data_IF_598808403157
#
_entry.id   IF_598808403157
#
_cell.length_a   1.000
_cell.length_b   1.000
_cell.length_c   1.000
_cell.angle_alpha   90.00
_cell.angle_beta   90.00
_cell.angle_gamma   90.00
#
_symmetry.space_group_name_H-M   'P 1'
#
loop_
_entity.id
_entity.type
_entity.pdbx_description
1 polymer ?
#
# COMPACT_ATOMS: atom_id res chain seq x y z
N UNK A 1 60.85 33.61 -36.03
CA UNK A 1 60.20 31.99 -34.73
C UNK A 1 59.55 32.83 -33.88
N UNK A 2 58.28 32.63 -34.12
CA UNK A 2 56.98 33.50 -32.57
C UNK A 2 56.70 31.81 -32.28
N UNK A 3 57.06 31.70 -30.79
CA UNK A 3 56.24 30.44 -29.93
C UNK A 3 55.26 30.78 -29.83
N UNK A 4 53.77 30.73 -30.20
CA UNK A 4 52.82 31.04 -29.22
C UNK A 4 52.27 29.91 -27.99
N UNK A 5 52.63 30.30 -26.77
CA UNK A 5 52.07 29.33 -25.61
C UNK A 5 51.19 29.19 -25.48
N UNK A 6 50.00 28.20 -25.43
CA UNK A 6 48.74 27.71 -25.11
C UNK A 6 48.36 26.82 -23.66
N UNK A 7 48.01 28.00 -23.42
CA UNK A 7 47.30 27.52 -22.28
C UNK A 7 46.24 26.74 -21.97
N UNK A 8 46.32 25.78 -21.51
CA UNK A 8 45.39 24.41 -21.53
C UNK A 8 44.43 24.49 -20.13
N UNK A 9 43.19 25.11 -19.96
CA UNK A 9 41.86 25.47 -19.60
C UNK A 9 41.58 24.14 -19.03
N UNK A 10 41.84 23.61 -17.70
CA UNK A 10 41.51 22.08 -17.51
C UNK A 10 40.07 22.25 -16.67
N UNK A 11 39.25 21.99 -17.58
CA UNK A 11 37.40 22.03 -17.41
C UNK A 11 37.30 21.03 -16.16
N UNK A 12 37.69 21.05 -14.75
CA UNK A 12 37.13 20.39 -13.63
C UNK A 12 35.64 20.40 -13.59
N UNK A 13 35.54 18.75 -14.03
CA UNK A 13 33.83 18.26 -13.81
C UNK A 13 33.92 18.14 -12.14
N UNK A 14 32.93 18.68 -11.55
CA UNK A 14 32.31 18.31 -10.68
C UNK A 14 30.97 17.39 -11.16
N UNK A 15 31.19 16.41 -10.43
CA UNK A 15 30.34 14.85 -10.72
C UNK A 15 29.40 14.82 -9.46
N UNK A 16 28.82 15.27 -10.06
CA UNK A 16 27.27 15.60 -9.07
C UNK A 16 27.08 13.73 -9.23
N UNK A 17 27.28 13.54 -7.59
CA UNK A 17 27.21 11.94 -7.30
C UNK A 17 25.66 11.95 -6.60
N UNK A 18 25.41 11.03 -7.49
CA UNK A 18 23.69 10.68 -7.41
C UNK A 18 23.81 10.76 -5.60
N UNK A 19 22.58 11.14 -5.18
CA UNK A 19 22.27 11.07 -3.32
C UNK A 19 21.82 9.33 -3.59
N UNK A 20 22.60 8.56 -3.19
CA UNK A 20 22.05 7.40 -3.28
C UNK A 20 21.82 7.04 -1.51
N UNK A 21 20.37 7.02 -1.35
CA UNK A 21 19.61 7.03 0.24
C UNK A 21 20.57 5.82 0.81
N UNK A 22 20.97 5.68 2.27
CA UNK A 22 21.21 4.90 3.20
C UNK A 22 20.00 4.16 3.14
N UNK A 23 20.46 2.77 3.34
CA UNK A 23 18.93 1.94 3.48
C UNK A 23 18.35 1.99 5.09
N UNK A 24 17.18 2.05 5.24
CA UNK A 24 17.07 2.05 6.21
C UNK A 24 15.61 0.77 6.65
N UNK A 25 15.69 0.41 7.61
CA UNK A 25 14.90 -1.01 8.15
C UNK A 25 14.32 -0.72 9.18
N UNK A 26 13.09 -1.14 9.27
CA UNK A 26 12.18 -1.35 10.55
C UNK A 26 11.28 -2.71 10.87
N UNK A 27 11.99 -2.81 12.22
CA UNK A 27 11.36 -4.55 12.35
C UNK A 27 10.02 -4.56 13.13
N UNK A 28 9.24 -5.15 12.84
CA UNK A 28 8.03 -5.80 14.48
C UNK A 28 8.78 -5.74 15.45
N UNK A 29 7.91 -5.76 16.79
CA UNK A 29 8.01 -5.45 18.12
C UNK A 29 8.88 -6.77 18.41
N UNK A 30 8.46 -8.18 17.67
CA UNK A 30 9.19 -9.50 18.04
C UNK A 30 10.26 -9.60 16.84
N UNK A 31 10.67 -8.67 16.01
CA UNK A 31 12.03 -8.68 14.81
C UNK A 31 11.36 -9.77 13.74
N UNK A 32 10.09 -10.38 13.87
CA UNK A 32 9.80 -11.47 12.96
C UNK A 32 9.77 -10.49 11.58
N UNK A 33 9.20 -9.74 11.46
CA UNK A 33 8.91 -8.77 10.41
C UNK A 33 9.23 -7.39 10.20
N UNK A 34 10.04 -7.13 9.30
CA UNK A 34 11.34 -6.32 8.66
C UNK A 34 10.42 -5.83 6.94
N UNK A 35 10.75 -4.23 7.45
CA UNK A 35 10.52 -3.58 6.16
C UNK A 35 11.71 -2.54 6.13
N UNK A 36 12.59 -2.27 4.68
CA UNK A 36 13.73 -2.08 4.32
C UNK A 36 13.24 -1.22 3.35
N UNK A 37 13.66 0.19 3.51
CA UNK A 37 13.42 1.41 2.65
C UNK A 37 14.93 1.65 1.73
N UNK A 38 15.00 1.84 0.48
CA UNK A 38 16.57 2.37 -0.12
C UNK A 38 16.14 2.95 -1.72
N UNK A 39 17.08 3.44 -2.05
CA UNK A 39 17.32 4.07 -3.45
C UNK A 39 17.72 3.39 -4.22
N UNK A 40 17.72 3.03 -5.35
CA UNK A 40 18.33 2.22 -6.92
C UNK A 40 19.34 3.37 -7.75
N UNK A 41 20.76 2.80 -8.48
CA UNK A 41 21.11 3.46 -9.12
C UNK A 41 20.28 4.68 -10.22
N UNK A 42 19.06 4.30 -10.27
CA UNK A 42 18.23 5.29 -11.44
C UNK A 42 17.77 6.31 -10.27
N UNK A 43 17.50 6.05 -8.89
CA UNK A 43 16.71 6.92 -8.23
C UNK A 43 15.29 6.96 -8.05
N UNK A 44 14.99 5.45 -7.87
CA UNK A 44 13.53 4.59 -7.65
C UNK A 44 13.94 4.58 -6.40
N UNK A 45 12.36 5.19 -5.31
CA UNK A 45 12.71 4.65 -4.19
C UNK A 45 11.66 3.07 -4.12
N UNK A 46 12.27 2.25 -3.42
CA UNK A 46 11.84 0.83 -3.69
C UNK A 46 11.79 0.47 -2.04
N UNK A 47 10.96 -0.57 -1.91
CA UNK A 47 11.37 -1.07 -0.40
C UNK A 47 11.35 -2.56 -0.35
N UNK A 48 11.39 -3.38 0.45
CA UNK A 48 11.52 -4.61 0.61
C UNK A 48 10.84 -5.30 2.13
N UNK A 49 9.79 -6.80 2.08
CA UNK A 49 9.78 -7.36 3.37
C UNK A 49 10.27 -8.01 3.57
N UNK A 50 10.60 -8.41 4.80
CA UNK A 50 10.96 -10.07 5.24
C UNK A 50 10.49 -10.20 6.43
N UNK A 51 9.98 -11.55 6.12
CA UNK A 51 9.30 -12.82 7.81
C UNK A 51 9.99 -13.71 7.97
N UNK A 52 10.37 -13.77 9.16
CA UNK A 52 11.67 -14.57 9.82
C UNK A 52 12.76 -14.70 8.71
N UNK A 53 13.23 -13.85 7.95
CA UNK A 53 14.27 -14.05 7.27
C UNK A 53 14.19 -14.45 5.74
N UNK A 54 12.86 -14.48 5.39
CA UNK A 54 12.70 -14.86 4.04
C UNK A 54 11.87 -13.93 2.93
N UNK A 55 12.59 -13.23 2.42
CA UNK A 55 11.72 -12.69 1.57
C UNK A 55 10.41 -12.30 0.92
N UNK A 56 9.33 -12.06 1.43
CA UNK A 56 7.81 -12.14 1.12
C UNK A 56 7.58 -10.81 0.06
N UNK A 57 7.82 -9.81 -0.10
CA UNK A 57 7.87 -8.69 -1.65
C UNK A 57 9.50 -8.41 -1.30
N UNK A 58 9.87 -8.95 -3.01
CA UNK A 58 11.00 -8.19 -3.50
C UNK A 58 11.02 -6.53 -3.46
N UNK A 59 12.36 -6.43 -4.06
CA UNK A 59 12.33 -4.83 -4.03
C UNK A 59 11.19 -4.43 -4.87
N UNK A 60 10.24 -3.19 -4.51
CA UNK A 60 9.14 -2.70 -5.20
C UNK A 60 8.84 -1.07 -4.78
N UNK A 61 8.98 -0.82 -6.24
CA UNK A 61 8.34 0.17 -6.23
C UNK A 61 8.00 1.03 -5.47
N UNK A 62 7.81 2.68 -5.00
CA UNK A 62 7.24 3.48 -4.31
C UNK A 62 7.07 4.74 -5.51
N UNK A 63 5.58 5.19 -5.07
CA UNK A 63 5.59 6.66 -6.02
C UNK A 63 4.29 7.36 -6.16
N UNK A 64 4.07 8.55 -6.51
CA UNK A 64 2.25 8.97 -7.03
C UNK A 64 3.19 9.89 -8.38
N UNK A 65 2.45 9.72 -9.49
CA UNK A 65 2.19 10.93 -10.64
C UNK A 65 0.91 11.52 -10.55
N UNK A 66 1.24 12.62 -11.05
CA UNK A 66 0.30 13.66 -11.14
C UNK A 66 -0.04 14.21 -12.59
N UNK A 67 -0.65 14.74 -12.91
CA UNK A 67 -1.23 15.20 -14.32
C UNK A 67 -0.15 16.55 -14.75
N UNK A 68 -0.23 17.17 -13.79
CA UNK A 68 -0.23 18.77 -13.88
C UNK A 68 1.53 19.08 -13.33
N UNK A 69 1.21 18.43 -11.84
CA UNK A 69 2.93 18.77 -11.31
C UNK A 69 4.02 17.78 -11.54
N UNK A 70 5.43 17.72 -10.94
CA UNK A 70 6.16 17.08 -11.50
C UNK A 70 5.88 15.36 -10.10
N UNK A 71 6.33 14.73 -10.93
CA UNK A 71 6.15 12.89 -10.58
C UNK A 71 7.28 13.16 -8.85
N UNK A 72 6.61 12.47 -7.80
CA UNK A 72 6.99 11.23 -7.36
C UNK A 72 7.08 10.08 -7.00
N UNK A 73 8.13 10.09 -8.08
CA UNK A 73 8.65 8.82 -8.64
C UNK A 73 10.30 8.70 -8.42
N UNK A 74 10.82 9.28 -8.80
CA UNK A 74 12.42 9.36 -8.46
C UNK A 74 13.29 10.81 -8.05
N UNK A 75 14.08 10.33 -7.45
CA UNK A 75 15.49 11.12 -7.01
C UNK A 75 15.08 11.93 -5.61
N UNK A 76 14.12 11.51 -5.02
CA UNK A 76 14.21 11.09 -3.11
C UNK A 76 15.14 11.06 -2.49
N UNK A 77 15.01 11.14 -1.75
CA UNK A 77 16.30 10.17 -0.80
C UNK A 77 15.66 10.69 0.72
N UNK A 78 16.10 9.79 1.43
CA UNK A 78 15.33 9.97 3.42
C UNK A 78 16.41 10.83 3.39
N UNK A 79 16.46 12.14 3.88
CA UNK A 79 16.94 13.32 4.82
C UNK A 79 16.34 12.53 5.68
N UNK A 80 15.28 12.46 6.69
CA UNK A 80 15.71 12.28 7.85
C UNK A 80 14.13 11.36 8.39
N UNK A 81 14.65 10.42 9.71
CA UNK A 81 13.64 9.45 10.41
C UNK A 81 13.58 9.50 11.43
N UNK A 82 11.77 8.92 12.07
CA UNK A 82 12.16 8.81 13.17
C UNK A 82 11.19 7.55 13.70
N UNK A 83 11.27 6.87 14.39
CA UNK A 83 10.76 5.75 15.06
C UNK A 83 10.30 5.65 16.70
N UNK A 84 9.13 4.99 16.91
CA UNK A 84 8.18 5.13 17.96
C UNK A 84 7.95 3.54 18.06
N UNK A 85 7.67 3.06 19.59
CA UNK A 85 6.72 1.81 19.68
C UNK A 85 5.35 2.29 20.19
N UNK A 86 4.45 1.97 19.47
CA UNK A 86 3.13 1.79 20.44
C UNK A 86 2.83 0.60 20.94
N UNK A 87 1.92 0.75 21.56
CA UNK A 87 1.33 -0.81 22.47
C UNK A 87 0.37 -0.47 23.50
N UNK A 88 -1.15 -0.39 22.83
CA UNK A 88 -2.12 0.15 23.50
C UNK A 88 -3.47 -1.16 23.28
N UNK A 89 -4.50 -1.12 23.96
CA UNK A 89 -5.63 -1.96 23.52
C UNK A 89 -6.66 -1.11 23.70
N UNK A 90 -7.74 -1.18 22.63
CA UNK A 90 -9.03 -0.53 22.69
C UNK A 90 -10.12 -1.63 22.47
N UNK A 91 -11.25 -0.89 22.58
CA UNK A 91 -12.85 -1.99 22.73
C UNK A 91 -13.24 -1.59 21.81
N UNK A 92 -13.62 -2.58 21.49
CA UNK A 92 -15.04 -2.43 19.91
C UNK A 92 -15.84 -2.51 20.53
N UNK A 93 -17.15 -1.94 19.99
CA UNK A 93 -18.36 -1.62 20.60
C UNK A 93 -19.17 -2.83 19.98
N UNK A 94 -18.94 -3.76 18.72
CA UNK A 94 -19.30 -5.06 18.59
C UNK A 94 -18.28 -5.33 17.68
N UNK A 95 -17.95 -6.78 17.43
CA UNK A 95 -17.01 -7.44 16.73
C UNK A 95 -16.52 -8.88 16.98
N UNK A 96 -15.61 -9.30 16.41
CA UNK A 96 -15.40 -10.98 16.54
C UNK A 96 -14.91 -10.83 17.63
N UNK A 97 -13.87 -10.14 18.29
CA UNK A 97 -13.02 -9.89 19.49
C UNK A 97 -13.66 -8.49 20.19
N UNK A 98 -13.43 -8.52 21.78
CA UNK A 98 -13.98 -7.58 22.39
C UNK A 98 -12.78 -6.18 22.68
N UNK A 99 -11.81 -7.06 23.09
CA UNK A 99 -10.46 -6.02 23.17
C UNK A 99 -9.42 -6.28 22.22
N UNK A 100 -9.04 -5.45 21.60
CA UNK A 100 -8.15 -5.69 20.02
C UNK A 100 -6.77 -4.75 20.69
N UNK A 101 -5.40 -5.42 20.42
CA UNK A 101 -4.19 -4.72 20.67
C UNK A 101 -3.53 -3.98 19.63
N UNK A 102 -3.35 -2.71 19.99
CA UNK A 102 -2.41 -2.41 18.46
C UNK A 102 -1.17 -1.97 19.46
N UNK A 103 -0.35 -3.25 18.56
CA UNK A 103 1.04 -2.87 18.95
C UNK A 103 1.87 -2.95 17.98
N UNK A 104 2.78 -1.55 17.75
CA UNK A 104 3.52 -2.02 16.49
C UNK A 104 5.00 -1.03 16.67
N UNK A 105 6.01 -1.16 15.48
CA UNK A 105 6.95 -0.30 15.72
C UNK A 105 6.61 0.58 14.34
N UNK A 106 6.81 1.54 14.50
CA UNK A 106 6.02 3.07 13.38
C UNK A 106 7.55 3.54 13.31
N UNK A 107 7.02 3.84 11.37
CA UNK A 107 8.40 4.75 11.36
C UNK A 107 7.97 5.62 10.36
N UNK A 108 8.40 6.53 10.55
CA UNK A 108 8.53 8.30 9.92
C UNK A 108 9.57 8.65 9.07
N UNK A 109 9.55 8.19 7.85
CA UNK A 109 10.54 8.67 6.40
C UNK A 109 10.54 9.75 5.98
N UNK A 110 11.01 10.96 6.35
CA UNK A 110 10.93 12.42 5.24
C UNK A 110 11.88 12.19 4.40
N UNK A 111 11.02 12.15 2.94
CA UNK A 111 11.77 11.99 1.85
C UNK A 111 11.98 13.63 1.51
N UNK A 112 13.21 13.87 0.81
CA UNK A 112 13.08 14.88 -0.34
C UNK A 112 13.89 14.98 -1.26
N UNK A 113 13.71 15.35 -2.20
CA UNK A 113 14.91 15.61 -3.36
C UNK A 113 15.75 16.75 -3.36
N UNK A 114 16.50 17.16 -4.27
CA UNK A 114 17.30 18.17 -4.73
C UNK A 114 16.94 19.67 -4.76
N UNK A 115 15.79 19.51 -5.05
CA UNK A 115 14.47 20.77 -5.28
C UNK A 115 14.14 21.07 -4.27
N UNK A 116 13.91 20.21 -3.14
CA UNK A 116 12.66 20.49 -2.00
C UNK A 116 11.66 20.06 -1.89
N UNK A 117 11.16 19.68 -3.16
CA UNK A 117 9.98 18.96 -2.97
C UNK A 117 10.23 17.78 -2.33
N UNK A 118 9.08 17.32 -1.14
CA UNK A 118 8.52 16.42 -0.52
C UNK A 118 7.62 15.84 0.06
N UNK A 119 7.86 14.71 0.54
CA UNK A 119 7.13 13.52 1.02
C UNK A 119 7.52 12.74 2.22
N UNK A 120 6.34 12.45 2.98
CA UNK A 120 6.61 11.33 4.21
C UNK A 120 5.87 9.72 3.58
N UNK A 121 7.05 8.65 4.01
CA UNK A 121 6.38 7.81 4.12
C UNK A 121 6.46 7.22 5.64
N UNK A 122 4.98 7.10 5.83
CA UNK A 122 4.67 6.71 7.24
C UNK A 122 4.13 4.94 7.05
N UNK A 123 5.03 4.26 8.37
CA UNK A 123 4.85 2.87 8.34
C UNK A 123 4.76 1.97 9.55
N UNK A 124 4.12 1.75 9.41
CA UNK A 124 3.64 0.26 11.02
C UNK A 124 3.97 -0.86 10.82
N UNK A 125 4.64 -1.66 11.58
CA UNK A 125 4.95 -3.06 11.42
C UNK A 125 4.45 -3.52 12.83
N UNK A 126 3.38 -4.52 12.33
CA UNK A 126 3.14 -6.03 13.31
C UNK A 126 3.65 -6.78 13.51
N UNK A 127 4.02 -7.63 14.35
CA UNK A 127 4.13 -9.12 14.42
C UNK A 127 3.58 -9.72 13.27
N UNK A 128 2.54 -9.44 12.81
CA UNK A 128 1.92 -10.32 11.94
C UNK A 128 1.63 -9.76 10.30
N UNK A 129 2.52 -8.83 10.20
CA UNK A 129 2.11 -7.43 8.98
C UNK A 129 2.58 -6.28 9.05
N UNK A 130 2.57 -5.67 7.99
CA UNK A 130 2.69 -4.23 7.74
C UNK A 130 2.03 -3.44 7.26
N UNK A 131 1.65 -2.04 7.71
CA UNK A 131 0.79 -1.23 7.10
C UNK A 131 1.87 0.05 6.45
N UNK A 132 1.83 0.64 5.30
CA UNK A 132 2.68 2.14 4.71
C UNK A 132 1.67 2.79 3.96
N UNK A 133 2.03 4.32 4.05
CA UNK A 133 1.41 5.40 3.43
C UNK A 133 1.87 6.46 3.42
N UNK A 134 1.80 7.31 2.19
CA UNK A 134 2.35 8.55 1.87
C UNK A 134 1.50 9.69 2.35
N UNK A 135 1.97 10.65 2.73
CA UNK A 135 1.96 11.58 3.73
C UNK A 135 2.60 12.75 2.93
N UNK A 136 1.54 13.97 2.22
CA UNK A 136 2.22 14.90 1.55
C UNK A 136 1.80 16.26 1.82
N UNK A 137 3.05 16.91 2.10
CA UNK A 137 2.35 17.74 3.23
C UNK A 137 2.25 18.94 2.45
N UNK A 138 1.50 20.47 3.16
CA UNK A 138 1.48 21.52 2.06
C UNK A 138 2.98 21.67 1.65
N UNK A 139 2.85 22.60 0.07
CA UNK A 139 4.04 22.84 -0.06
C UNK A 139 3.51 23.57 -1.40
N UNK A 140 4.91 24.65 -1.68
CA UNK A 140 4.61 25.21 -2.85
C UNK A 140 4.18 24.50 -4.30
N UNK A 141 3.00 24.75 -5.12
CA UNK A 141 2.82 24.33 -6.14
C UNK A 141 2.12 23.02 -6.11
N UNK A 142 1.64 22.23 -4.97
CA UNK A 142 0.75 21.36 -5.11
C UNK A 142 -0.37 21.51 -4.11
N UNK A 143 -0.80 22.82 -4.07
CA UNK A 143 -2.32 23.26 -3.33
C UNK A 143 -3.12 22.14 -3.66
N UNK A 144 -3.49 22.03 -4.94
CA UNK A 144 -4.05 21.65 -5.75
C UNK A 144 -4.20 20.22 -6.45
N UNK A 145 -4.03 19.29 -6.39
CA UNK A 145 -3.34 17.82 -7.42
C UNK A 145 -4.53 16.75 -8.08
N UNK A 146 -4.06 16.37 -9.13
CA UNK A 146 -4.85 15.00 -10.06
C UNK A 146 -3.55 13.88 -9.64
N UNK A 147 -4.28 13.25 -9.16
CA UNK A 147 -3.11 11.60 -9.18
C UNK A 147 -3.30 11.29 -10.25
N UNK A 148 -2.75 10.88 -11.58
CA UNK A 148 -3.08 9.86 -12.51
C UNK A 148 -2.23 8.53 -12.56
N UNK A 149 -1.63 8.39 -11.81
CA UNK A 149 -1.15 7.12 -11.15
C UNK A 149 -0.53 7.04 -10.27
N UNK A 150 -0.59 5.58 -9.17
CA UNK A 150 0.07 5.18 -7.81
C UNK A 150 1.17 4.14 -8.22
N UNK A 151 2.30 4.41 -8.41
CA UNK A 151 3.34 3.32 -8.73
C UNK A 151 3.78 2.74 -7.48
N UNK A 152 2.70 2.25 -6.60
CA UNK A 152 3.12 1.36 -5.36
C UNK A 152 3.26 -0.12 -6.21
N UNK A 153 4.26 -0.87 -5.93
CA UNK A 153 4.58 -2.41 -6.05
C UNK A 153 4.37 -2.86 -5.17
N UNK A 154 4.22 -4.64 -5.44
CA UNK A 154 4.21 -5.87 -4.94
C UNK A 154 4.80 -6.53 -5.61
N UNK A 155 5.80 -6.87 -5.64
CA UNK A 155 6.95 -8.24 -6.07
C UNK A 155 7.01 -9.73 -5.76
N UNK A 156 6.28 -10.48 -5.50
CA UNK A 156 6.35 -11.25 -5.14
C UNK A 156 7.37 -12.67 -5.56
N UNK A 157 7.51 -13.91 -4.62
CA UNK A 157 8.38 -14.74 -4.57
C UNK A 157 7.94 -15.61 -6.18
N UNK A 158 8.85 -16.04 -6.44
CA UNK A 158 8.61 -16.86 -7.75
C UNK A 158 7.86 -18.38 -6.75
N UNK A 159 7.07 -19.34 -7.65
CA UNK A 159 6.47 -19.97 -6.97
C UNK A 159 4.96 -20.05 -6.33
N UNK A 160 4.95 -18.89 -5.78
CA UNK A 160 4.14 -18.80 -5.16
C UNK A 160 2.25 -19.16 -5.66
N UNK A 161 1.68 -19.47 -4.79
CA UNK A 161 0.36 -19.72 -5.34
C UNK A 161 -0.56 -18.91 -4.79
N UNK A 162 -1.86 -18.05 -5.86
CA UNK A 162 -2.48 -17.13 -5.05
C UNK A 162 -4.03 -17.37 -5.39
N UNK A 163 -4.80 -17.17 -4.35
CA UNK A 163 -6.43 -17.11 -4.20
C UNK A 163 -7.01 -15.79 -4.50
N UNK A 164 -7.90 -15.87 -5.83
CA UNK A 164 -7.80 -14.20 -6.43
C UNK A 164 -9.50 -14.13 -7.10
N UNK A 165 -9.92 -13.00 -7.39
CA UNK A 165 -10.81 -13.05 -8.45
C UNK A 165 -10.66 -11.39 -9.04
N UNK A 166 -10.96 -11.53 -10.49
CA UNK A 166 -10.81 -10.75 -11.07
C UNK A 166 -10.98 -8.94 -10.78
N UNK A 167 -10.26 -8.57 -11.07
CA UNK A 167 -9.95 -6.97 -11.35
C UNK A 167 -10.59 -6.42 -12.38
N UNK A 168 -11.58 -5.30 -12.29
CA UNK A 168 -12.37 -4.10 -13.08
C UNK A 168 -13.37 -5.74 -14.29
N UNK A 169 -13.50 -7.02 -13.68
CA UNK A 169 -14.95 -7.30 -14.08
C UNK A 169 -15.98 -6.39 -14.06
N UNK A 170 -16.91 -6.90 -15.04
CA UNK A 170 -18.28 -6.55 -15.34
C UNK A 170 -19.37 -7.00 -14.25
N UNK A 171 -18.75 -7.52 -12.86
CA UNK A 171 -19.32 -8.48 -11.74
C UNK A 171 -19.04 -8.01 -10.56
N UNK A 172 -18.48 -7.07 -10.78
CA UNK A 172 -17.90 -6.15 -9.39
C UNK A 172 -17.03 -7.24 -8.56
N UNK A 173 -17.18 -7.89 -6.98
CA UNK A 173 -16.83 -8.51 -6.65
C UNK A 173 -17.52 -9.53 -6.32
N UNK A 174 -18.51 -10.11 -7.61
CA UNK A 174 -19.51 -11.39 -7.07
C UNK A 174 -18.53 -12.19 -8.10
N UNK A 175 -17.47 -12.88 -7.66
CA UNK A 175 -16.78 -14.24 -8.83
C UNK A 175 -16.45 -14.87 -7.77
N UNK A 176 -16.47 -16.32 -8.12
CA UNK A 176 -15.55 -17.68 -7.49
C UNK A 176 -14.10 -17.15 -7.85
N UNK A 177 -13.91 -17.26 -6.38
CA UNK A 177 -12.25 -17.39 -6.23
C UNK A 177 -11.67 -18.06 -7.05
N UNK A 178 -10.56 -17.81 -7.96
CA UNK A 178 -9.69 -19.09 -8.62
C UNK A 178 -8.47 -19.32 -7.92
N UNK A 179 -7.99 -20.41 -7.74
CA UNK A 179 -6.70 -21.08 -7.16
C UNK A 179 -5.31 -21.02 -8.88
N UNK A 180 -4.63 -20.57 -8.57
CA UNK A 180 -3.60 -20.15 -9.87
C UNK A 180 -2.22 -19.73 -9.63
N UNK A 181 -1.29 -20.06 -9.87
CA UNK A 181 0.18 -19.34 -10.23
C UNK A 181 -0.01 -17.79 -10.42
N UNK A 182 0.86 -17.40 -10.10
CA UNK A 182 1.03 -15.57 -10.29
C UNK A 182 0.67 -15.02 -11.98
N UNK A 183 1.15 -15.48 -12.86
CA UNK A 183 1.80 -16.03 -14.31
C UNK A 183 0.09 -16.10 -14.75
N UNK A 184 -1.05 -16.25 -14.08
CA UNK A 184 -2.29 -16.33 -14.53
C UNK A 184 -3.34 -15.16 -14.23
N UNK A 185 -2.77 -13.93 -13.43
CA UNK A 185 -3.24 -13.22 -12.65
C UNK A 185 -2.65 -11.50 -13.61
N UNK A 186 -3.89 -11.17 -14.71
CA UNK A 186 -3.92 -9.92 -14.94
C UNK A 186 -3.57 -8.75 -13.90
N UNK A 187 -4.98 -8.75 -13.61
CA UNK A 187 -5.61 -8.10 -12.85
C UNK A 187 -6.56 -8.48 -11.49
N UNK A 188 -6.42 -9.00 -10.13
CA UNK A 188 -6.96 -8.78 -9.02
C UNK A 188 -7.20 -7.93 -7.83
N UNK A 189 -8.27 -8.28 -7.54
CA UNK A 189 -8.98 -7.35 -6.37
C UNK A 189 -8.39 -8.03 -5.16
N UNK A 190 -8.45 -6.72 -4.61
CA UNK A 190 -7.96 -7.29 -2.76
C UNK A 190 -8.99 -7.17 -2.26
N UNK A 191 -9.06 -7.79 -1.23
CA UNK A 191 -7.66 -8.94 -0.25
C UNK A 191 -7.27 -10.12 -1.32
N UNK A 192 -6.21 -9.89 -1.93
CA UNK A 192 -5.53 -10.87 -2.35
C UNK A 192 -4.34 -11.99 -1.56
N UNK A 193 -4.86 -13.51 -1.82
CA UNK A 193 -4.37 -13.92 -0.82
C UNK A 193 -3.10 -15.10 -1.59
N UNK A 194 -2.35 -15.09 -1.05
CA UNK A 194 -0.91 -15.80 -2.22
C UNK A 194 -0.20 -16.33 -0.82
N UNK A 195 0.03 -17.90 -1.27
CA UNK A 195 1.27 -18.56 -0.62
C UNK A 195 2.13 -18.77 -0.84
N UNK A 196 3.35 -18.23 -0.59
CA UNK A 196 4.82 -18.68 -1.32
C UNK A 196 5.32 -19.89 -1.25
N UNK A 197 6.51 -20.10 -2.47
CA UNK A 197 6.94 -21.41 -2.14
C UNK A 197 7.63 -22.13 -0.61
N UNK A 198 8.07 -21.26 -0.07
CA UNK A 198 8.49 -21.48 1.23
C UNK A 198 6.92 -21.16 2.24
N UNK A 199 5.80 -21.49 1.55
CA UNK A 199 4.80 -21.40 2.62
C UNK A 199 4.06 -20.54 3.57
N UNK A 200 4.54 -19.39 3.62
CA UNK A 200 4.51 -18.28 4.44
C UNK A 200 3.10 -17.52 3.69
N UNK A 201 2.42 -17.57 4.26
CA UNK A 201 0.95 -17.05 3.68
C UNK A 201 1.03 -15.29 4.03
N UNK A 202 0.79 -14.62 2.61
CA UNK A 202 0.49 -13.27 2.59
C UNK A 202 -0.63 -12.67 2.11
N UNK A 203 -1.18 -11.55 2.83
CA UNK A 203 -2.60 -10.92 2.21
C UNK A 203 -2.37 -9.35 1.95
N UNK A 204 -2.22 -8.80 0.64
CA UNK A 204 -2.26 -7.83 0.17
C UNK A 204 -3.42 -6.95 -0.25
N UNK A 205 -3.92 -5.97 1.21
CA UNK A 205 -5.20 -5.07 1.10
C UNK A 205 -4.70 -3.72 1.34
N UNK A 206 -5.95 -2.24 1.66
CA UNK A 206 -5.67 -1.70 1.66
C UNK A 206 -6.29 -0.88 3.24
N UNK A 207 -6.34 -0.35 4.14
CA UNK A 207 -6.66 0.35 5.31
C UNK A 207 -7.45 1.50 5.11
N UNK A 208 -8.31 2.04 5.58
CA UNK A 208 -8.52 3.63 5.86
C UNK A 208 -9.14 4.60 4.69
N UNK A 209 -9.89 3.73 3.57
CA UNK A 209 -10.23 3.95 1.95
C UNK A 209 -10.77 5.42 2.22
N UNK A 210 -10.66 6.45 2.58
CA UNK A 210 -11.13 7.74 2.57
C UNK A 210 -10.58 8.93 1.62
N UNK A 211 -11.46 9.54 1.11
CA UNK A 211 -11.59 10.51 0.02
C UNK A 211 -9.88 9.86 -0.79
N UNK A 212 -10.21 8.61 -1.10
CA UNK A 212 -8.97 8.07 -2.20
C UNK A 212 -9.94 7.30 -3.30
N UNK A 213 -8.91 6.66 -3.98
CA UNK A 213 -9.61 5.89 -4.75
C UNK A 213 -9.31 4.40 -4.71
N UNK A 214 -10.24 3.67 -4.55
CA UNK A 214 -9.55 2.13 -4.49
C UNK A 214 -8.89 1.02 -4.99
N UNK A 215 -8.29 0.35 -5.44
CA UNK A 215 -7.17 -0.47 -6.01
C UNK A 215 -7.56 -1.95 -6.63
N UNK A 216 -7.24 -1.92 -7.93
CA UNK A 216 -7.10 -3.90 -7.73
C UNK A 216 -5.25 -3.59 -8.10
N UNK A 217 -4.85 -4.76 -8.19
CA UNK A 217 -3.54 -5.18 -8.39
C UNK A 217 -3.36 -5.45 -10.20
N UNK A 218 -2.55 -5.06 -10.37
CA UNK A 218 -2.39 -4.84 -11.88
C UNK A 218 -0.70 -5.54 -12.13
N UNK A 219 -0.98 -6.82 -12.60
CA UNK A 219 0.24 -7.59 -12.61
C UNK A 219 1.27 -6.78 -14.10
N UNK A 220 2.08 -5.65 -13.93
CA UNK A 220 2.56 -5.64 -14.83
C UNK A 220 3.79 -5.86 -15.88
N UNK A 221 4.62 -6.51 -15.21
CA UNK A 221 5.68 -7.76 -15.20
C UNK A 221 5.18 -8.89 -14.75
N UNK A 222 6.31 -10.19 -15.23
CA UNK A 222 6.02 -11.43 -14.11
C UNK A 222 6.21 -10.92 -12.60
N UNK A 223 5.78 -11.31 -11.82
CA UNK A 223 5.43 -11.06 -10.25
C UNK A 223 4.89 -9.36 -9.60
N UNK A 224 4.99 -8.53 -10.60
CA UNK A 224 5.32 -7.54 -10.24
C UNK A 224 3.81 -7.14 -10.44
N UNK A 225 2.97 -6.84 -9.17
CA UNK A 225 2.05 -6.36 -9.29
C UNK A 225 2.22 -4.57 -8.65
N UNK A 226 1.35 -3.79 -9.18
CA UNK A 226 1.42 -2.54 -8.91
C UNK A 226 0.14 -2.27 -8.77
N UNK A 227 -0.24 -1.57 -8.28
CA UNK A 227 -1.28 -0.63 -7.72
C UNK A 227 -1.88 -0.09 -8.78
N UNK A 228 -3.55 -0.66 -9.68
CA UNK A 228 -4.09 0.25 -10.32
C UNK A 228 -5.19 0.73 -10.14
N UNK A 229 -5.32 2.35 -9.60
CA UNK A 229 -6.10 3.00 -8.68
C UNK A 229 -7.57 3.59 -9.89
N UNK A 230 -8.83 3.09 -8.80
CA UNK A 230 -10.15 3.07 -9.44
C UNK A 230 -10.20 4.71 -10.30
N UNK A 231 -9.91 4.76 -11.72
CA UNK A 231 -10.14 6.05 -12.22
C UNK A 231 -11.53 6.57 -12.11
N UNK A 232 -11.96 8.10 -12.22
CA UNK A 232 -12.88 8.64 -12.30
C UNK A 232 -13.48 8.66 -13.74
N UNK A 233 -14.39 8.90 -14.88
CA UNK A 233 -15.24 8.27 -15.96
C UNK A 233 -13.88 9.53 -17.18
N UNK A 234 -13.11 10.30 -16.59
CA UNK A 234 -12.21 11.07 -17.27
C UNK A 234 -11.09 10.52 -17.08
N UNK A 235 -10.49 9.45 -16.77
CA UNK A 235 -9.53 9.09 -16.42
C UNK A 235 -8.09 9.59 -14.93
N UNK A 236 -8.72 10.62 -14.65
CA UNK A 236 -7.93 10.75 -13.44
C UNK A 236 -8.47 9.89 -11.90
N UNK A 237 -7.12 9.29 -11.81
CA UNK A 237 -7.14 8.47 -10.22
C UNK A 237 -8.38 9.34 -8.83
N UNK A 238 -7.60 10.53 -8.40
CA UNK A 238 -7.52 10.73 -7.25
C UNK A 238 -7.38 12.57 -7.35
N UNK A 239 -8.58 13.72 -6.99
CA UNK A 239 -8.24 14.91 -7.37
C UNK A 239 -8.15 15.16 -5.65
N UNK A 240 -7.39 15.60 -4.83
CA UNK A 240 -7.40 16.35 -3.65
C UNK A 240 -6.51 17.33 -3.39
N UNK A 241 -6.16 17.30 -2.46
CA UNK A 241 -5.66 19.23 -2.17
C UNK A 241 -4.67 18.80 -0.71
N UNK A 242 -3.16 19.44 -0.21
CA UNK A 242 -2.17 19.31 -0.07
C UNK A 242 -2.61 19.78 1.71
N UNK A 243 -2.58 19.42 2.87
CA UNK A 243 -1.91 17.73 2.87
C UNK A 243 -2.91 17.14 3.00
N UNK A 244 -2.20 15.77 2.38
CA UNK A 244 -3.34 14.76 2.08
C UNK A 244 -2.32 13.58 2.44
N UNK A 245 -3.25 12.25 2.65
CA UNK A 245 -2.70 11.59 2.88
C UNK A 245 -3.55 10.27 2.08
N UNK A 246 -2.63 9.07 1.42
CA UNK A 246 -3.09 7.89 1.10
C UNK A 246 -3.72 6.91 2.22
N UNK A 247 -4.65 6.24 1.49
CA UNK A 247 -5.11 4.95 2.35
C UNK A 247 -4.10 4.18 2.82
N UNK A 248 -3.77 2.90 3.30
CA UNK A 248 -2.69 2.41 4.22
C UNK A 248 -2.49 1.26 3.42
N UNK A 249 -1.63 0.79 2.37
CA UNK A 249 -1.40 -0.18 2.14
C UNK A 249 -0.95 -1.51 3.04
N UNK A 250 -1.67 -2.78 2.56
CA UNK A 250 -1.07 -3.55 3.74
C UNK A 250 -0.58 -4.98 3.26
N UNK A 251 0.65 -5.95 3.94
CA UNK A 251 0.86 -6.96 3.51
C UNK A 251 0.59 -7.60 5.32
N UNK A 252 -0.53 -8.49 4.92
CA UNK A 252 -0.53 -9.64 6.16
C UNK A 252 0.63 -10.70 5.99
N UNK A 253 0.89 -11.28 7.10
CA UNK A 253 2.03 -12.29 7.09
C UNK A 253 1.74 -13.14 8.10
N UNK A 254 1.95 -14.27 7.89
CA UNK A 254 1.88 -15.57 8.90
C UNK A 254 2.12 -16.99 7.95
N UNK A 255 2.72 -17.68 9.61
CA UNK A 255 2.81 -19.10 8.82
C UNK A 255 2.07 -19.89 7.89
N UNK A 256 0.46 -19.54 8.65
CA UNK A 256 -0.36 -20.64 7.87
C UNK A 256 -1.52 -19.56 7.90
N UNK A 257 -2.61 -20.31 7.08
CA UNK A 257 -3.42 -19.46 6.83
C UNK A 257 -4.67 -18.87 7.70
N UNK A 258 -4.20 -19.23 8.60
CA UNK A 258 -5.30 -19.37 9.74
C UNK A 258 -4.69 -18.04 10.65
N UNK A 259 -3.47 -17.65 10.91
CA UNK A 259 -2.66 -16.03 11.82
C UNK A 259 -3.29 -14.94 10.23
N UNK A 260 -3.68 -15.31 9.05
CA UNK A 260 -4.06 -14.22 8.78
C UNK A 260 -5.43 -13.88 8.93
N UNK A 261 -6.32 -14.64 9.14
CA UNK A 261 -7.68 -14.17 9.88
C UNK A 261 -7.91 -13.64 11.23
N UNK A 262 -6.84 -14.10 12.22
CA UNK A 262 -6.59 -14.19 13.48
C UNK A 262 -5.98 -12.49 13.71
N UNK A 263 -5.40 -11.66 12.89
CA UNK A 263 -4.93 -9.99 12.39
C UNK A 263 -5.77 -8.98 12.71
N UNK A 264 -5.21 -8.47 13.56
CA UNK A 264 -6.09 -6.27 13.76
C UNK A 264 -5.92 -5.88 12.77
N UNK A 265 -4.46 -5.90 11.88
CA UNK A 265 -4.05 -5.00 11.14
C UNK A 265 -4.86 -4.27 10.34
N UNK A 266 -6.15 -4.47 10.03
CA UNK A 266 -7.08 -3.73 9.49
C UNK A 266 -7.66 -2.98 9.89
N UNK A 267 -8.35 -3.09 11.07
CA UNK A 267 -8.79 -2.34 12.36
C UNK A 267 -7.50 -1.15 12.98
N UNK A 268 -6.54 -1.84 13.59
CA UNK A 268 -5.89 -0.56 13.75
C UNK A 268 -4.88 -0.21 12.96
N UNK A 269 -5.08 -0.02 11.98
CA UNK A 269 -4.90 1.44 11.05
C UNK A 269 -6.05 2.10 10.37
N UNK A 270 -7.24 2.27 10.97
CA UNK A 270 -8.35 2.91 11.02
C UNK A 270 -8.22 4.03 12.13
N UNK A 271 -8.46 5.04 11.79
CA UNK A 271 -9.07 5.98 12.84
C UNK A 271 -10.65 5.54 13.60
N UNK A 272 -10.18 5.71 15.49
CA UNK A 272 -10.98 5.59 16.45
C UNK A 272 -12.56 6.26 16.05
N UNK A 273 -13.17 5.49 16.50
CA UNK A 273 -14.77 5.76 16.59
C UNK A 273 -15.03 7.38 16.64
N UNK A 274 -15.60 7.96 15.33
CA UNK A 274 -15.69 9.39 15.53
C UNK A 274 -17.39 9.65 15.97
N UNK A 275 -17.75 8.43 15.86
CA UNK A 275 -19.82 8.67 15.77
C UNK A 275 -20.14 8.97 17.29
N UNK A 276 -19.10 8.90 18.66
CA UNK A 276 -19.43 8.57 19.90
C UNK A 276 -19.96 7.57 20.28
N UNK A 277 -21.26 7.65 21.11
CA UNK A 277 -22.12 6.63 21.75
C UNK A 277 -22.73 5.67 20.73
N UNK A 278 -22.08 4.44 20.56
CA UNK A 278 -23.10 3.84 19.00
C UNK A 278 -23.88 2.61 19.87
N UNK A 279 -24.05 3.01 21.22
CA UNK A 279 -25.36 1.85 21.81
C UNK A 279 -26.49 1.55 21.05
N UNK A 280 -26.58 2.54 20.09
CA UNK A 280 -27.80 2.22 19.19
C UNK A 280 -27.55 1.11 18.29
N UNK A 281 -26.65 0.52 18.10
CA UNK A 281 -26.00 -0.57 17.20
C UNK A 281 -26.38 -1.40 17.93
N UNK A 282 -27.24 -2.49 17.12
CA UNK A 282 -27.80 -3.30 17.69
C UNK A 282 -26.89 -5.13 16.74
N UNK A 283 -25.92 -5.82 17.20
CA UNK A 283 -26.00 -6.95 16.32
C UNK A 283 -27.24 -8.28 16.75
N UNK A 284 -27.74 -8.69 15.64
CA UNK A 284 -28.37 -9.90 15.55
C UNK A 284 -28.81 -10.24 14.43
N UNK A 285 -29.50 -11.49 14.39
CA UNK A 285 -30.25 -12.21 13.47
C UNK A 285 -31.20 -11.68 12.98
N UNK A 286 -31.79 -11.76 11.53
CA UNK A 286 -32.71 -11.65 11.08
C UNK A 286 -33.51 -12.56 10.00
N UNK A 287 -34.30 -12.54 9.61
CA UNK A 287 -35.08 -13.24 8.24
C UNK A 287 -35.74 -12.15 7.56
N UNK A 288 -36.05 -12.10 6.42
CA UNK A 288 -36.71 -11.55 5.11
C UNK A 288 -37.32 -12.20 4.04
N UNK A 289 -38.75 -11.50 3.82
CA UNK A 289 -38.86 -11.82 2.17
C UNK A 289 -38.08 -11.39 0.96
N UNK A 290 -37.38 -12.35 0.80
CA UNK A 290 -36.04 -11.92 0.00
C UNK A 290 -35.84 -13.23 -0.97
N UNK A 291 -36.05 -14.32 -0.20
CA UNK A 291 -34.97 -15.40 -1.23
C UNK A 291 -36.45 -16.02 -2.02
N UNK A 292 -37.40 -15.96 -1.66
CA UNK A 292 -38.52 -15.93 -2.56
C UNK A 292 -38.27 -15.01 -4.22
N UNK A 293 -37.96 -14.14 -3.96
CA UNK A 293 -37.81 -13.10 -5.35
C UNK A 293 -36.92 -13.67 -5.84
N UNK A 294 -35.52 -14.33 -5.69
CA UNK A 294 -34.54 -14.79 -6.19
C UNK A 294 -34.31 -16.45 -7.02
N UNK A 295 -35.74 -17.13 -6.13
CA UNK A 295 -35.81 -18.64 -7.12
C UNK A 295 -37.47 -17.89 -7.55
N UNK A 296 -38.04 -16.74 -7.90
CA UNK A 296 -38.65 -16.38 -9.16
C UNK A 296 -40.29 -17.31 -8.56
N UNK A 297 -40.39 -17.33 -7.09
CA UNK A 297 -41.74 -17.61 -6.48
C UNK A 297 -42.30 -16.30 -6.06
N UNK A 298 -41.55 -15.13 -5.92
CA UNK A 298 -42.63 -13.92 -5.80
C UNK A 298 -41.56 -13.16 -6.58
N UNK A 299 -42.62 -11.34 -6.82
CA UNK A 299 -41.86 -10.45 -7.78
C UNK A 299 -41.05 -9.59 -6.57
N UNK A 300 -40.55 -8.76 -7.06
CA UNK A 300 -40.19 -7.59 -6.19
C UNK A 300 -41.54 -6.49 -6.34
N UNK A 301 -41.66 -6.16 -7.59
CA UNK A 301 -42.91 -5.17 -7.54
C UNK A 301 -44.40 -5.72 -6.78
N UNK A 302 -45.49 -5.10 -6.84
CA UNK A 302 -46.62 -5.30 -5.85
C UNK A 302 -47.82 -5.60 -6.94
N UNK A 303 -47.86 -6.41 -7.16
CA UNK A 303 -49.32 -6.97 -8.38
C UNK A 303 -49.01 -7.45 -9.85
N UNK A 304 -49.78 -7.80 -10.66
CA UNK A 304 -49.84 -9.12 -10.93
C UNK A 304 -48.74 -9.36 -11.98
#
# INVERSE_FOLDING_TARGET
MSFLCKAALSLSLLAISPLVAAERTVASPDGRVEFSVSSDERGWLLYEVRFRGETVIEPSRLGLRFLEQRDFDTGFGIERSAERIHDETWEQPWGERRLVRDHHREALLHLADANGLRFDLRVRVFDDGLGFRYEIPAQDGYEAVSIVDELTEFKLPGGSTAWWIPGRGYNRYEYLYRKTDLDAIEMAHTPMTVRTAEGIHVSIHEAALVDYAAFVLDQRRERVFQTNLTPWSDGIRVRTATPFKTPWRTVQLSPDAVGLLNSDLILNLNEPNALGDVSWVKPGKYVGIWWAMHIRHRTWGSGP
#
